data_IF_521609987315
#
_entry.id   IF_521609987315
#
_cell.length_a   1.000
_cell.length_b   1.000
_cell.length_c   1.000
_cell.angle_alpha   90.00
_cell.angle_beta   90.00
_cell.angle_gamma   90.00
#
_symmetry.space_group_name_H-M   'P 1'
#
loop_
_entity.id
_entity.type
_entity.pdbx_description
1 polymer ?
#
# COMPACT_ATOMS: atom_id res chain seq x y z
N UNK A 1 11.73 -3.82 -9.96
CA UNK A 1 9.88 -4.15 -9.71
C UNK A 1 9.48 -3.89 -8.45
N UNK A 2 7.97 -3.54 -8.58
CA UNK A 2 7.17 -3.32 -7.56
C UNK A 2 7.05 -2.10 -6.29
N UNK A 3 8.34 -1.57 -7.08
CA UNK A 3 8.84 -0.26 -6.19
C UNK A 3 7.93 0.96 -6.63
N UNK A 4 7.48 1.10 -7.75
CA UNK A 4 6.96 2.21 -8.12
C UNK A 4 5.45 1.97 -8.17
N UNK A 5 4.58 2.77 -7.84
CA UNK A 5 2.88 3.11 -7.64
C UNK A 5 2.94 4.32 -8.03
N UNK A 6 1.55 4.11 -9.58
CA UNK A 6 1.03 5.29 -9.81
C UNK A 6 0.31 5.06 -10.59
N UNK A 7 -0.95 6.30 -11.09
CA UNK A 7 -1.83 6.20 -12.22
C UNK A 7 -1.92 7.27 -13.28
N UNK A 8 -2.41 7.14 -13.82
CA UNK A 8 -2.55 8.80 -15.05
C UNK A 8 -3.33 9.86 -14.52
N UNK A 9 -4.39 9.55 -13.39
CA UNK A 9 -5.25 11.06 -12.82
C UNK A 9 -4.24 11.17 -11.21
N UNK A 10 -3.02 10.45 -11.06
CA UNK A 10 -2.44 10.90 -10.12
C UNK A 10 -1.31 11.83 -10.28
N UNK A 11 -1.62 13.11 -8.98
CA UNK A 11 -0.21 14.21 -8.83
C UNK A 11 0.78 13.25 -8.22
N UNK A 12 2.28 13.56 -8.41
CA UNK A 12 2.93 12.98 -7.87
C UNK A 12 3.61 13.49 -6.24
N UNK A 13 3.67 14.95 -6.22
CA UNK A 13 3.95 15.38 -5.53
C UNK A 13 3.47 15.97 -4.32
N UNK A 14 1.58 15.50 -4.50
CA UNK A 14 0.72 15.78 -3.61
C UNK A 14 0.30 13.76 -2.73
N UNK A 15 0.89 12.85 -3.32
CA UNK A 15 0.73 11.26 -3.36
C UNK A 15 2.44 11.35 -2.55
N UNK A 16 3.62 11.81 -2.74
CA UNK A 16 4.35 12.02 -1.77
C UNK A 16 4.66 12.46 -0.64
N UNK A 17 4.01 13.77 -0.61
CA UNK A 17 3.77 14.60 0.44
C UNK A 17 3.03 13.79 1.60
N UNK A 18 1.64 13.51 1.22
CA UNK A 18 1.01 12.81 2.05
C UNK A 18 1.53 11.39 2.75
N UNK A 19 2.43 10.60 1.62
CA UNK A 19 2.87 9.31 2.61
C UNK A 19 4.05 9.81 3.42
N UNK A 20 4.80 10.65 2.71
CA UNK A 20 6.02 10.97 3.21
C UNK A 20 5.44 11.64 4.98
N UNK A 21 4.25 12.37 5.01
CA UNK A 21 3.81 13.14 6.07
C UNK A 21 3.16 11.81 7.49
N UNK A 22 3.19 10.69 6.89
CA UNK A 22 2.36 9.44 7.75
C UNK A 22 3.91 9.06 8.48
N UNK A 23 4.94 9.49 8.16
CA UNK A 23 6.07 9.43 9.33
C UNK A 23 6.44 7.52 9.18
N UNK A 24 6.19 7.22 8.37
CA UNK A 24 6.30 5.31 8.55
C UNK A 24 7.65 5.15 8.67
N UNK A 25 8.02 4.16 9.38
CA UNK A 25 9.29 3.71 10.05
C UNK A 25 9.87 2.69 8.88
N UNK A 26 11.41 3.26 8.71
CA UNK A 26 12.17 2.44 7.35
C UNK A 26 12.15 2.70 5.95
N UNK A 27 10.92 3.60 5.52
CA UNK A 27 11.22 3.79 4.22
C UNK A 27 10.32 5.82 4.04
N UNK A 28 10.97 5.70 2.82
CA UNK A 28 10.62 7.49 2.19
C UNK A 28 9.95 7.26 0.80
N UNK A 29 9.49 8.00 0.06
CA UNK A 29 7.93 7.77 -1.02
C UNK A 29 8.81 9.35 -1.51
N UNK A 30 9.21 8.78 -2.92
CA UNK A 30 10.35 9.85 -3.98
C UNK A 30 8.81 10.42 -5.16
N UNK A 31 8.75 11.55 -5.24
CA UNK A 31 7.51 11.49 -6.93
C UNK A 31 8.42 11.02 -7.78
N UNK A 32 7.65 10.34 -8.60
CA UNK A 32 7.88 9.21 -9.74
C UNK A 32 7.02 10.02 -11.12
N UNK A 33 7.77 10.11 -12.13
CA UNK A 33 6.67 10.23 -13.49
C UNK A 33 7.25 8.99 -14.25
N UNK A 34 6.38 7.96 -14.54
CA UNK A 34 7.14 7.15 -15.72
C UNK A 34 6.07 6.80 -16.82
N UNK A 35 6.53 5.78 -17.90
CA UNK A 35 5.51 5.51 -18.46
C UNK A 35 5.36 3.51 -18.59
N UNK A 36 4.38 2.90 -18.10
CA UNK A 36 4.27 1.59 -18.12
C UNK A 36 4.62 0.96 -19.52
N UNK A 37 5.24 -0.38 -19.54
CA UNK A 37 5.53 -0.91 -20.58
C UNK A 37 4.59 -1.58 -21.01
N UNK A 38 3.95 -2.41 -20.26
CA UNK A 38 2.79 -3.24 -19.65
C UNK A 38 1.29 -3.19 -19.07
N UNK A 39 0.29 -3.66 -19.25
CA UNK A 39 -0.66 -3.81 -18.50
C UNK A 39 -1.76 -2.72 -18.56
N UNK A 40 -2.58 -2.20 -17.74
CA UNK A 40 -3.72 -1.66 -17.78
C UNK A 40 -3.34 0.16 -18.37
N UNK A 41 -2.04 0.49 -18.04
CA UNK A 41 -1.98 1.94 -18.31
C UNK A 41 -0.55 2.04 -19.41
N UNK A 42 -0.65 0.86 -20.22
CA UNK A 42 0.60 0.54 -20.87
C UNK A 42 0.92 1.93 -21.87
N UNK A 43 2.07 2.80 -21.71
CA UNK A 43 2.02 3.56 -22.94
C UNK A 43 1.43 4.92 -22.47
N UNK A 44 0.76 4.99 -21.17
CA UNK A 44 0.36 6.26 -20.57
C UNK A 44 1.50 6.75 -19.67
N UNK A 45 1.00 8.10 -19.41
CA UNK A 45 1.93 8.30 -18.32
C UNK A 45 1.36 8.22 -16.79
N UNK A 46 2.08 7.77 -16.34
CA UNK A 46 1.98 7.72 -14.78
C UNK A 46 2.73 8.46 -13.87
N UNK A 47 1.84 9.06 -13.00
CA UNK A 47 2.59 9.89 -11.87
C UNK A 47 2.09 9.38 -10.52
N UNK A 48 2.95 9.36 -9.94
CA UNK A 48 2.84 8.83 -7.91
C UNK A 48 4.11 8.67 -7.64
N UNK A 49 4.51 7.64 -6.84
CA UNK A 49 5.74 7.53 -6.03
C UNK A 49 6.70 6.04 -6.17
N UNK A 50 8.26 6.33 -6.20
CA UNK A 50 8.97 5.23 -5.79
C UNK A 50 8.86 5.26 -4.40
N UNK A 51 8.61 4.06 -3.65
CA UNK A 51 9.51 3.48 -2.35
C UNK A 51 10.77 3.67 -2.26
N UNK A 52 11.32 4.25 -1.77
CA UNK A 52 12.86 3.77 -0.93
C UNK A 52 12.45 3.10 0.03
N UNK A 53 12.88 2.33 0.22
CA UNK A 53 13.52 1.29 1.27
C UNK A 53 14.65 2.03 2.64
N UNK A 54 14.66 3.22 3.32
CA UNK A 54 15.80 3.50 3.66
C UNK A 54 16.61 2.47 5.32
N UNK A 55 15.44 2.09 6.02
CA UNK A 55 15.69 0.55 7.16
C UNK A 55 15.30 -0.48 6.92
N UNK A 56 15.71 -1.59 6.43
CA UNK A 56 14.69 -2.68 6.43
C UNK A 56 14.81 -3.68 7.44
N UNK A 57 15.22 -3.35 8.39
CA UNK A 57 14.38 -3.75 10.04
C UNK A 57 13.21 -3.17 10.38
N UNK A 58 13.67 -2.00 10.63
CA UNK A 58 11.61 -0.82 10.44
C UNK A 58 10.82 -1.13 9.91
N UNK A 59 11.36 -1.35 8.25
CA UNK A 59 10.27 -1.53 7.04
C UNK A 59 9.15 -2.87 7.42
N UNK A 60 7.63 -1.98 7.24
CA UNK A 60 6.34 -2.61 6.76
C UNK A 60 6.06 -3.17 5.87
N UNK A 61 5.85 -3.79 4.53
CA UNK A 61 5.89 -4.03 3.91
C UNK A 61 4.04 -4.01 3.54
N UNK A 62 3.53 -4.75 4.16
CA UNK A 62 2.38 -4.86 4.57
C UNK A 62 1.49 -3.92 5.02
N UNK A 63 2.03 -3.10 5.23
CA UNK A 63 1.42 -1.51 6.03
C UNK A 63 1.82 -0.98 4.98
N UNK A 64 2.79 -0.17 4.08
CA UNK A 64 2.88 0.59 3.56
C UNK A 64 2.29 0.16 2.35
N UNK A 65 2.29 -0.79 1.71
CA UNK A 65 1.50 -0.94 0.62
C UNK A 65 -0.18 -0.58 1.12
N UNK A 66 -0.88 -0.84 1.72
CA UNK A 66 -2.16 -0.69 2.23
C UNK A 66 -2.44 1.23 2.71
N UNK A 67 -1.13 1.70 3.57
CA UNK A 67 -1.19 3.31 3.33
C UNK A 67 -0.94 3.79 1.95
N UNK A 68 -0.48 3.47 0.84
CA UNK A 68 0.30 3.65 -0.14
C UNK A 68 -1.71 3.75 -1.05
N UNK A 69 -2.60 2.65 -0.70
CA UNK A 69 -3.97 2.15 -1.48
C UNK A 69 -4.84 3.03 -0.49
N UNK A 70 -4.78 3.47 0.57
CA UNK A 70 -5.50 4.39 1.17
C UNK A 70 -4.96 5.68 0.75
N UNK A 71 -4.31 6.08 0.91
CA UNK A 71 -3.55 7.53 0.20
C UNK A 71 -4.38 7.74 -1.40
N UNK A 72 -4.02 6.70 -2.08
CA UNK A 72 -4.65 6.76 -3.39
C UNK A 72 -6.31 6.95 -3.58
N UNK A 73 -6.71 6.07 -2.40
CA UNK A 73 -8.63 5.75 -2.67
C UNK A 73 -8.80 7.37 -1.67
N UNK A 74 -8.21 8.00 -0.78
CA UNK A 74 -8.24 9.66 0.06
C UNK A 74 -8.33 10.46 -1.31
N UNK A 75 -7.55 11.10 -1.96
CA UNK A 75 -6.75 11.92 -2.55
C UNK A 75 -7.93 11.61 -4.13
N UNK A 76 -7.94 10.57 -4.34
CA UNK A 76 -8.53 10.31 -5.85
C UNK A 76 -10.21 9.45 -5.76
N UNK A 77 -11.01 9.77 -4.73
CA UNK A 77 -12.01 9.45 -4.45
C UNK A 77 -12.89 8.66 -5.73
N UNK A 78 -13.02 9.75 -6.90
CA UNK A 78 -13.59 9.95 -7.95
C UNK A 78 -13.06 9.05 -9.14
N UNK A 79 -12.15 9.08 -8.78
CA UNK A 79 -11.11 8.18 -10.02
C UNK A 79 -10.75 6.24 -8.96
N UNK A 80 -10.57 6.25 -7.86
CA UNK A 80 -10.53 4.86 -7.60
C UNK A 80 -11.66 4.25 -7.47
N UNK A 81 -11.20 2.97 -7.80
CA UNK A 81 -12.33 1.71 -7.43
C UNK A 81 -11.64 0.46 -7.42
N UNK A 82 -11.99 -0.26 -6.33
CA UNK A 82 -11.51 -1.61 -6.33
C UNK A 82 -11.76 -2.63 -7.48
N UNK A 83 -10.41 -3.18 -7.73
CA UNK A 83 -10.78 -4.12 -8.66
C UNK A 83 -11.98 -5.52 -8.02
N UNK A 84 -12.80 -6.18 -8.57
CA UNK A 84 -13.42 -7.11 -7.66
C UNK A 84 -12.45 -8.29 -7.42
N UNK A 85 -12.60 -8.63 -5.59
CA UNK A 85 -12.13 -9.51 -5.83
C UNK A 85 -10.72 -9.48 -5.31
N UNK A 86 -9.96 -8.47 -5.77
CA UNK A 86 -8.68 -8.77 -5.68
C UNK A 86 -7.50 -8.63 -4.58
N UNK A 87 -8.20 -7.31 -3.54
CA UNK A 87 -7.69 -7.13 -2.05
C UNK A 87 -8.12 -8.26 -0.98
N UNK A 88 -9.42 -8.84 -1.43
CA UNK A 88 -9.90 -9.23 -0.41
C UNK A 88 -9.26 -11.14 -0.44
N UNK A 89 -8.91 -11.37 -1.75
CA UNK A 89 -8.03 -12.39 -2.17
C UNK A 89 -6.41 -12.63 -1.68
N UNK A 90 -5.88 -11.01 -1.55
CA UNK A 90 -4.90 -11.15 -1.11
C UNK A 90 -4.58 -11.02 0.30
N UNK A 91 -5.48 -10.32 1.06
CA UNK A 91 -5.73 -10.22 2.49
C UNK A 91 -6.20 -11.57 3.43
N UNK A 92 -6.63 -12.56 2.25
CA UNK A 92 -7.20 -13.47 3.11
C UNK A 92 -8.59 -12.85 3.63
N UNK A 93 -9.32 -11.81 3.33
CA UNK A 93 -10.44 -11.45 4.31
C UNK A 93 -11.03 -10.27 3.19
N UNK A 94 -12.05 -9.66 3.61
CA UNK A 94 -13.01 -8.71 3.11
C UNK A 94 -12.69 -7.44 4.06
N UNK A 95 -12.68 -7.93 5.26
CA UNK A 95 -12.57 -7.02 6.14
C UNK A 95 -12.06 -5.43 6.44
N UNK A 96 -10.99 -5.65 5.91
CA UNK A 96 -9.47 -4.06 5.61
C UNK A 96 -10.27 -3.79 4.27
N UNK A 97 -10.68 -4.26 3.26
CA UNK A 97 -11.83 -2.85 1.87
C UNK A 97 -12.94 -2.88 2.64
N UNK A 98 -14.02 -3.38 3.47
CA UNK A 98 -15.13 -2.82 4.30
C UNK A 98 -15.01 -1.84 5.01
N UNK A 99 -13.62 -1.87 6.20
CA UNK A 99 -13.31 -1.21 6.78
C UNK A 99 -12.53 0.17 6.14
N UNK A 100 -12.18 0.49 5.25
CA UNK A 100 -11.51 1.38 4.05
C UNK A 100 -12.55 1.94 3.71
N UNK A 101 -13.88 0.96 3.02
CA UNK A 101 -15.20 1.91 2.70
C UNK A 101 -16.12 2.54 3.68
N UNK A 102 -16.16 2.27 4.47
CA UNK A 102 -16.65 2.84 5.82
C UNK A 102 -16.58 4.27 6.30
N UNK A 103 -15.60 4.17 6.44
CA UNK A 103 -14.59 5.21 6.56
C UNK A 103 -14.30 6.68 5.76
N UNK A 104 -13.71 7.71 6.40
CA UNK A 104 -13.36 9.01 4.97
C UNK A 104 -11.67 9.11 5.47
N UNK A 105 -11.53 8.49 6.65
CA UNK A 105 -10.52 8.19 7.10
C UNK A 105 -9.42 6.60 6.85
N UNK A 106 -9.34 5.96 5.17
CA UNK A 106 -8.79 4.40 4.93
C UNK A 106 -7.29 4.57 5.30
N UNK A 107 -6.77 6.04 5.77
CA UNK A 107 -5.31 5.66 6.06
C UNK A 107 -5.18 5.65 7.55
N UNK A 108 -6.29 5.83 8.15
CA UNK A 108 -6.37 5.23 9.86
C UNK A 108 -6.42 3.81 9.76
N UNK A 109 -6.93 3.21 9.35
CA UNK A 109 -7.32 1.73 8.97
C UNK A 109 -6.14 1.11 8.46
N UNK A 110 -5.42 1.43 7.55
CA UNK A 110 -3.96 0.72 7.26
C UNK A 110 -3.31 1.02 8.38
N UNK A 111 -3.05 2.18 9.15
CA UNK A 111 -1.98 2.23 10.06
C UNK A 111 -2.08 1.21 11.90
N UNK A 112 -3.82 0.78 11.70
CA UNK A 112 -4.26 0.58 12.94
C UNK A 112 -4.38 -0.81 12.72
N UNK A 113 -4.34 -1.09 11.84
CA UNK A 113 -4.27 -2.90 11.12
C UNK A 113 -3.26 -3.78 12.24
N UNK A 114 -4.03 -4.25 12.84
CA UNK A 114 -2.86 -4.99 13.79
C UNK A 114 -2.26 -6.53 12.79
N UNK A 115 -0.96 -6.74 12.30
CA UNK A 115 -0.30 -7.00 11.38
C UNK A 115 0.75 -8.13 12.00
N UNK A 116 0.48 -8.35 13.11
CA UNK A 116 1.56 -9.31 14.09
C UNK A 116 0.50 -10.48 13.98
N UNK A 117 1.90 -11.82 13.85
CA UNK A 117 1.40 -13.02 13.66
C UNK A 117 0.15 -13.36 14.79
N UNK A 118 -0.65 -14.30 14.95
CA UNK A 118 -1.12 -14.99 16.10
C UNK A 118 -0.33 -16.36 16.60
N UNK A 119 -0.38 -16.16 17.77
CA UNK A 119 0.13 -16.66 18.79
C UNK A 119 0.27 -18.75 18.06
N UNK A 120 -0.90 -18.40 17.27
CA UNK A 120 -0.93 -20.61 16.66
C UNK A 120 -0.20 -19.92 15.89
N UNK A 121 -0.15 -19.50 15.21
CA UNK A 121 0.95 -19.08 14.00
C UNK A 121 2.29 -19.14 14.42
N UNK A 122 2.62 -18.50 15.28
CA UNK A 122 3.68 -18.79 15.65
C UNK A 122 4.34 -20.04 16.50
N UNK A 123 3.50 -20.61 17.48
CA UNK A 123 3.36 -21.69 17.67
C UNK A 123 4.14 -22.73 16.89
N UNK A 124 2.90 -23.45 15.90
CA UNK A 124 3.06 -24.07 14.46
C UNK A 124 4.30 -23.93 13.82
N UNK A 125 4.81 -22.54 13.64
CA UNK A 125 5.85 -22.17 12.61
C UNK A 125 7.02 -22.41 13.42
N UNK A 126 7.42 -22.58 14.90
CA UNK A 126 8.37 -23.03 15.62
C UNK A 126 8.81 -24.77 15.34
N UNK A 127 7.59 -25.34 15.43
CA UNK A 127 8.00 -26.62 15.07
C UNK A 127 8.73 -27.29 13.67
N UNK A 128 8.37 -26.08 12.77
CA UNK A 128 8.88 -25.99 11.45
C UNK A 128 10.04 -25.79 11.18
N UNK A 129 10.88 -24.52 12.13
CA UNK A 129 12.08 -23.90 11.14
C UNK A 129 13.08 -24.81 11.62
N UNK A 130 14.29 -24.75 10.69
CA UNK A 130 15.40 -25.53 9.57
C UNK A 130 16.69 -24.48 10.33
N UNK A 131 15.82 -22.89 10.40
CA UNK A 131 16.69 -21.74 10.64
C UNK A 131 16.39 -21.01 11.66
#
# INVERSE_FOLDING_TARGET
>A
PFEWIGAPFADEDEVANLLNSLNLAGVKFRPIRFVPSTSKHAGEICKGVQVHVIDRNEFSPVRTGLCIVAAFKQLYRQNFSWREMTLDRLMGTKSVREAMDETDEPIAVALELDLTPDDEFMKQRSECLIY
#
